data_IF_135379294830
#
_entry.id   IF_135379294830
#
_cell.length_a   1.000
_cell.length_b   1.000
_cell.length_c   1.000
_cell.angle_alpha   90.00
_cell.angle_beta   90.00
_cell.angle_gamma   90.00
#
_symmetry.space_group_name_H-M   'P 1'
#
loop_
_entity.id
_entity.type
_entity.pdbx_description
1 polymer ?
#
# COMPACT_ATOMS: atom_id res chain seq x y z
N UNK A 1 -24.74 7.31 20.68
CA UNK A 1 -23.68 6.22 19.26
C UNK A 1 -22.61 6.16 19.77
N UNK A 2 -21.63 7.30 19.84
CA UNK A 2 -20.49 7.46 19.80
C UNK A 2 -19.58 6.39 20.94
N UNK A 3 -20.34 6.46 22.04
CA UNK A 3 -19.67 5.76 23.74
C UNK A 3 -19.57 4.27 23.31
N UNK A 4 -20.38 3.79 22.35
CA UNK A 4 -20.50 2.46 22.27
C UNK A 4 -19.36 1.84 21.14
N UNK A 5 -19.07 2.42 19.98
CA UNK A 5 -18.15 2.25 18.98
C UNK A 5 -16.89 2.16 19.48
N UNK A 6 -16.43 3.73 20.47
CA UNK A 6 -15.11 3.41 20.92
C UNK A 6 -15.17 2.25 22.03
N UNK A 7 -15.86 1.92 22.93
CA UNK A 7 -16.07 0.86 23.42
C UNK A 7 -15.47 -0.69 22.89
N UNK A 8 -16.39 -0.37 21.97
CA UNK A 8 -15.76 -1.95 20.95
C UNK A 8 -14.65 -1.78 20.24
N UNK A 9 -14.12 -0.64 19.39
CA UNK A 9 -12.74 -0.44 19.41
C UNK A 9 -12.03 -0.87 20.30
N UNK A 10 -11.97 -0.81 21.50
CA UNK A 10 -11.44 -0.77 22.59
C UNK A 10 -11.20 -2.32 22.97
N UNK A 11 -12.08 -3.06 22.49
CA UNK A 11 -12.24 -4.66 23.14
C UNK A 11 -11.67 -5.02 21.94
N UNK A 12 -12.10 -4.55 20.89
CA UNK A 12 -11.05 -5.36 19.73
C UNK A 12 -9.88 -5.18 19.88
N UNK A 13 -8.98 -4.23 20.39
CA UNK A 13 -7.86 -4.17 20.60
C UNK A 13 -7.37 -5.36 21.55
N UNK A 14 -8.22 -4.92 22.23
CA UNK A 14 -7.47 -5.92 23.51
C UNK A 14 -7.07 -7.28 23.42
N UNK A 15 -8.35 -7.71 22.36
CA UNK A 15 -8.94 -9.17 22.11
C UNK A 15 -7.42 -9.64 21.34
N UNK A 16 -6.92 -8.52 20.46
CA UNK A 16 -5.69 -8.09 19.51
C UNK A 16 -6.45 -8.47 18.17
N UNK A 17 -7.13 -8.28 18.14
CA UNK A 17 -7.46 -7.98 16.45
C UNK A 17 -6.82 -7.47 15.35
N UNK A 18 -6.18 -6.25 15.78
CA UNK A 18 -5.61 -5.49 15.47
C UNK A 18 -4.42 -6.04 14.44
N UNK A 19 -3.79 -7.61 15.22
CA UNK A 19 -2.53 -8.00 14.70
C UNK A 19 -3.18 -9.03 13.36
N UNK A 20 -4.62 -8.94 13.49
CA UNK A 20 -5.53 -9.79 12.34
C UNK A 20 -5.47 -8.59 10.93
N UNK A 21 -4.38 -8.05 10.27
CA UNK A 21 -3.99 -6.85 10.00
C UNK A 21 -4.45 -6.78 8.52
N UNK A 22 -4.41 -7.85 7.45
CA UNK A 22 -4.90 -8.19 6.39
C UNK A 22 -5.68 -8.92 5.89
N UNK A 23 -6.66 -9.38 4.82
CA UNK A 23 -7.38 -10.36 4.21
C UNK A 23 -7.53 -10.17 3.20
N UNK A 24 -8.15 -11.37 2.47
CA UNK A 24 -8.36 -11.38 1.02
C UNK A 24 -9.46 -10.07 0.31
N UNK A 25 -9.85 -9.51 0.83
CA UNK A 25 -10.64 -8.33 0.68
C UNK A 25 -9.95 -6.72 1.68
N UNK A 26 -9.15 -6.52 2.27
CA UNK A 26 -8.65 -5.90 2.65
C UNK A 26 -7.31 -5.57 3.34
N UNK A 27 -6.30 -5.06 2.99
CA UNK A 27 -5.34 -5.20 3.16
C UNK A 27 -4.26 -4.17 1.97
N UNK A 28 -3.27 -3.74 2.33
CA UNK A 28 -1.84 -3.05 1.31
C UNK A 28 -2.15 -3.48 0.01
N UNK A 29 -2.24 -4.58 -0.20
CA UNK A 29 -2.22 -5.34 -1.91
C UNK A 29 -3.59 -4.55 -2.54
N UNK A 30 -4.07 -3.99 -1.65
CA UNK A 30 -5.50 -3.37 -2.79
C UNK A 30 -5.57 -2.07 -2.50
N UNK A 31 -4.48 -1.32 -2.23
CA UNK A 31 -4.44 0.16 -1.89
C UNK A 31 -3.82 1.28 -3.25
N UNK A 32 -3.64 0.46 -4.28
CA UNK A 32 -3.79 0.96 -5.53
C UNK A 32 -4.84 1.27 -6.13
N UNK A 33 -6.29 0.97 -5.34
CA UNK A 33 -7.46 0.73 -6.36
C UNK A 33 -8.30 2.60 -5.17
N UNK A 34 -7.41 2.79 -4.74
CA UNK A 34 -7.54 4.34 -4.38
C UNK A 34 -7.41 5.17 -5.61
N UNK A 35 -6.67 5.07 -6.67
CA UNK A 35 -6.47 5.55 -7.80
C UNK A 35 -8.14 5.79 -8.43
N UNK A 36 -8.63 4.73 -8.60
CA UNK A 36 -10.10 4.64 -9.07
C UNK A 36 -10.94 5.68 -8.59
N UNK A 37 -10.74 6.32 -7.02
CA UNK A 37 -11.73 7.60 -6.86
C UNK A 37 -11.09 9.17 -6.28
N UNK A 38 -9.76 8.84 -6.91
CA UNK A 38 -8.98 9.94 -6.71
C UNK A 38 -9.26 10.97 -8.10
N UNK A 39 -9.40 12.17 -7.71
CA UNK A 39 -10.04 13.30 -8.86
C UNK A 39 -8.73 12.94 -10.30
N UNK A 40 -7.64 13.08 -9.98
CA UNK A 40 -6.14 13.13 -10.84
C UNK A 40 -6.40 13.98 -12.03
N UNK A 41 -6.51 15.47 -11.86
CA UNK A 41 -6.83 16.33 -12.47
C UNK A 41 -5.67 17.64 -12.04
N UNK A 42 -5.12 17.77 -11.41
CA UNK A 42 -4.56 19.05 -11.24
C UNK A 42 -3.12 18.09 -10.61
N UNK A 43 -1.69 19.04 -10.76
CA UNK A 43 -0.39 18.76 -10.06
C UNK A 43 -0.20 18.46 -9.01
N UNK A 44 -1.43 18.84 -8.00
CA UNK A 44 -0.88 18.46 -6.77
C UNK A 44 -1.42 16.81 -6.23
N UNK A 45 -2.65 16.35 -7.31
CA UNK A 45 -3.13 15.02 -7.30
C UNK A 45 -2.26 14.09 -7.60
N UNK A 46 -1.48 14.72 -8.49
CA UNK A 46 -0.05 13.50 -8.31
C UNK A 46 1.25 13.45 -7.86
N UNK A 47 1.40 14.72 -7.04
CA UNK A 47 2.37 14.75 -6.28
C UNK A 47 1.68 14.16 -4.60
N UNK A 48 0.49 14.69 -4.72
CA UNK A 48 0.31 13.99 -3.04
C UNK A 48 0.13 12.28 -3.63
N UNK A 49 -0.32 11.58 -4.94
CA UNK A 49 -0.44 10.00 -4.73
C UNK A 49 0.98 9.94 -4.74
N UNK A 50 2.42 10.75 -5.31
CA UNK A 50 3.65 10.31 -5.14
C UNK A 50 3.74 10.36 -4.14
N UNK A 51 3.86 11.25 -2.89
CA UNK A 51 4.04 10.71 -1.80
C UNK A 51 3.66 9.95 -0.83
N UNK A 52 2.01 9.18 -1.18
CA UNK A 52 1.96 8.33 -0.75
C UNK A 52 2.76 6.80 -1.24
N UNK A 53 2.99 6.93 -2.74
CA UNK A 53 3.79 6.12 -2.87
C UNK A 53 5.24 5.99 -2.25
N UNK A 54 5.50 7.34 -2.10
CA UNK A 54 6.90 7.14 -1.36
C UNK A 54 6.94 6.72 0.19
N UNK A 55 6.05 6.80 0.58
CA UNK A 55 5.47 6.18 1.89
C UNK A 55 5.66 4.85 1.99
N UNK A 56 4.47 3.96 0.60
CA UNK A 56 4.41 2.68 0.97
C UNK A 56 5.25 1.92 1.39
N UNK A 57 6.87 1.95 1.57
CA UNK A 57 7.46 0.80 2.36
C UNK A 57 7.48 1.16 3.68
N UNK A 58 7.93 2.20 4.03
CA UNK A 58 7.54 2.02 6.01
C UNK A 58 5.70 1.56 6.22
N UNK A 59 5.06 2.23 5.28
CA UNK A 59 3.70 1.45 5.69
C UNK A 59 3.60 -0.29 6.16
N UNK A 60 4.50 -0.77 4.52
CA UNK A 60 4.20 -2.12 4.70
C UNK A 60 5.25 -3.02 5.56
N UNK A 61 6.20 -2.03 6.31
CA UNK A 61 7.21 -2.47 7.31
C UNK A 61 6.88 -2.66 8.64
N UNK A 62 5.65 -1.50 8.86
CA UNK A 62 4.80 -1.28 9.63
C UNK A 62 3.80 -2.51 9.67
N UNK A 63 3.03 -2.83 8.60
CA UNK A 63 2.36 -3.95 8.22
C UNK A 63 2.75 -5.18 8.61
N UNK A 64 4.08 -5.53 8.57
CA UNK A 64 5.12 -6.77 8.79
C UNK A 64 5.14 -6.95 10.40
N UNK A 65 5.47 -5.79 11.04
CA UNK A 65 5.49 -5.93 12.35
C UNK A 65 4.33 -6.46 12.84
N UNK A 66 3.32 -5.87 12.61
CA UNK A 66 1.62 -6.39 13.12
C UNK A 66 1.51 -7.74 12.91
N UNK A 67 1.53 -8.16 11.53
CA UNK A 67 1.79 -9.45 11.55
C UNK A 67 2.58 -10.71 11.67
N UNK A 68 3.78 -10.14 12.01
CA UNK A 68 4.85 -11.00 12.83
C UNK A 68 4.80 -10.93 14.11
N UNK A 69 4.29 -9.92 15.22
CA UNK A 69 3.56 -9.83 16.45
C UNK A 69 2.38 -10.93 15.95
N UNK A 70 1.14 -10.81 15.24
CA UNK A 70 0.08 -11.94 15.24
C UNK A 70 0.35 -13.46 15.20
N UNK A 71 1.60 -13.51 14.67
CA UNK A 71 2.25 -14.86 14.94
C UNK A 71 2.67 -15.21 15.90
N UNK A 72 3.25 -14.33 16.25
CA UNK A 72 3.99 -14.44 17.85
C UNK A 72 2.62 -14.88 18.82
N UNK A 73 1.50 -14.14 18.74
CA UNK A 73 0.65 -14.10 19.71
C UNK A 73 -0.41 -15.02 19.31
N UNK A 74 -0.34 -15.67 18.53
CA UNK A 74 -1.26 -16.96 17.66
C UNK A 74 -2.58 -16.06 17.41
N UNK A 75 -2.32 -14.83 17.00
CA UNK A 75 -3.52 -13.85 16.55
C UNK A 75 -3.64 -13.18 14.83
N UNK A 76 -3.67 -14.62 14.10
CA UNK A 76 -3.54 -14.93 12.39
C UNK A 76 -4.69 -14.90 12.11
N UNK A 77 -5.27 -14.56 10.93
CA UNK A 77 -6.01 -14.97 10.27
C UNK A 77 -6.74 -16.61 9.79
N UNK A 78 -7.65 -16.87 9.65
CA UNK A 78 -8.05 -18.40 8.95
C UNK A 78 -7.21 -18.53 7.86
N UNK A 79 -6.61 -19.62 7.70
CA UNK A 79 -5.80 -19.69 6.85
C UNK A 79 -6.31 -20.18 5.76
N UNK A 80 -7.84 -20.32 5.30
CA UNK A 80 -8.83 -20.52 3.93
C UNK A 80 -8.75 -19.12 3.47
N UNK A 81 -8.86 -18.15 4.28
CA UNK A 81 -9.28 -16.50 3.88
C UNK A 81 -7.77 -16.32 3.23
N UNK A 82 -6.73 -16.67 3.73
CA UNK A 82 -5.55 -16.16 3.72
C UNK A 82 -4.82 -16.82 2.07
N UNK A 83 -5.75 -18.11 2.01
CA UNK A 83 -5.50 -18.35 0.80
C UNK A 83 -4.88 -17.90 -0.78
N UNK A 84 -6.26 -16.73 -0.70
CA UNK A 84 -6.07 -15.64 -1.87
C UNK A 84 -4.76 -14.50 -2.04
N UNK A 85 -4.52 -14.54 -0.93
CA UNK A 85 -3.65 -13.35 -0.36
C UNK A 85 -2.03 -13.41 -0.91
N UNK A 86 -1.59 -15.00 -1.10
CA UNK A 86 0.00 -14.39 -1.78
C UNK A 86 -0.24 -14.00 -3.60
N UNK A 87 -1.27 -14.89 -4.03
CA UNK A 87 -1.52 -14.64 -5.56
C UNK A 87 -1.94 -13.25 -5.86
N UNK A 88 -2.73 -12.55 -4.89
CA UNK A 88 -2.97 -11.03 -5.13
C UNK A 88 -2.01 -10.01 -5.24
N UNK A 89 -0.88 -10.50 -4.20
CA UNK A 89 1.20 -9.66 -3.93
C UNK A 89 1.20 -10.03 -5.02
N UNK A 90 1.61 -11.25 -5.69
CA UNK A 90 2.23 -11.39 -6.61
C UNK A 90 1.90 -11.02 -7.91
N UNK A 91 0.71 -10.87 -8.48
CA UNK A 91 0.15 -10.20 -9.49
C UNK A 91 0.12 -8.97 -9.17
N UNK A 92 0.61 -8.12 -8.12
CA UNK A 92 1.07 -6.71 -8.57
C UNK A 92 2.37 -6.55 -8.86
N UNK A 93 3.06 -7.57 -8.54
CA UNK A 93 5.08 -7.66 -9.32
C UNK A 93 5.21 -8.19 -10.49
N UNK A 94 3.92 -8.70 -10.95
CA UNK A 94 4.27 -8.95 -12.40
C UNK A 94 4.57 -8.38 -13.52
N UNK A 95 5.63 -8.10 -14.43
CA UNK A 95 5.89 -7.28 -15.56
C UNK A 95 6.59 -6.01 -15.51
N UNK A 96 6.26 -5.26 -15.70
CA UNK A 96 7.56 -4.15 -15.71
C UNK A 96 6.77 -2.92 -14.83
N UNK A 97 7.80 -1.84 -13.84
CA UNK A 97 7.27 -1.22 -12.99
C UNK A 97 5.95 -0.14 -13.78
N UNK A 98 5.90 -0.09 -15.21
CA UNK A 98 4.96 0.66 -15.81
C UNK A 98 3.79 -0.46 -15.93
N UNK A 99 3.77 -1.84 -15.84
CA UNK A 99 2.39 -2.49 -15.85
C UNK A 99 2.08 -2.64 -14.90
N UNK A 100 2.57 -1.83 -13.55
CA UNK A 100 1.71 -2.20 -11.94
C UNK A 100 0.39 -1.44 -11.86
N UNK A 101 -0.76 -1.64 -11.13
CA UNK A 101 -1.64 -1.32 -11.02
C UNK A 101 -1.15 0.27 -10.04
N UNK A 102 -0.32 0.13 -9.74
CA UNK A 102 0.15 1.69 -8.75
C UNK A 102 0.81 2.68 -9.97
N UNK A 103 1.12 2.10 -11.21
CA UNK A 103 1.72 3.19 -12.02
C UNK A 103 0.43 3.62 -12.87
N UNK A 104 -0.97 2.76 -12.38
CA UNK A 104 -2.36 3.47 -13.36
C UNK A 104 -2.38 4.80 -13.68
N UNK A 105 -2.16 5.67 -12.44
CA UNK A 105 -2.51 7.27 -12.33
C UNK A 105 -1.39 7.90 -13.27
N UNK A 106 -0.55 7.41 -14.19
CA UNK A 106 0.53 8.13 -15.09
C UNK A 106 0.22 7.90 -15.93
N UNK A 107 -0.48 6.53 -16.69
CA UNK A 107 -0.78 6.08 -17.87
C UNK A 107 -1.74 7.49 -18.78
N UNK A 108 -2.38 8.44 -18.04
CA UNK A 108 -3.53 9.19 -18.40
C UNK A 108 -2.98 10.26 -18.19
N UNK A 109 -2.07 11.13 -17.92
CA UNK A 109 -1.44 12.21 -17.90
C UNK A 109 -2.23 13.58 -18.36
N UNK A 110 -3.26 14.43 -17.73
CA UNK A 110 -3.11 15.52 -18.52
C UNK A 110 -1.93 15.93 -19.70
N UNK A 111 -2.12 16.79 -20.89
CA UNK A 111 -1.27 17.35 -21.62
C UNK A 111 -0.71 18.26 -20.97
N UNK A 112 -1.48 19.10 -19.85
CA UNK A 112 -0.81 20.10 -18.85
C UNK A 112 0.57 19.79 -18.12
N UNK A 113 0.64 18.57 -17.65
CA UNK A 113 1.59 17.92 -16.89
C UNK A 113 2.39 17.21 -17.70
N UNK A 114 2.15 16.62 -18.48
CA UNK A 114 3.37 15.50 -19.44
C UNK A 114 4.13 16.77 -19.82
N UNK A 115 4.63 18.26 -19.65
CA UNK A 115 5.61 19.07 -19.68
C UNK A 115 6.57 18.71 -18.26
N UNK A 116 6.35 18.16 -17.31
CA UNK A 116 6.80 18.23 -16.06
C UNK A 116 7.75 16.94 -16.23
N UNK A 117 8.68 17.41 -16.54
CA UNK A 117 10.18 16.18 -17.23
C UNK A 117 9.72 14.80 -16.98
N UNK A 118 10.03 14.01 -17.81
CA UNK A 118 10.32 12.52 -17.64
C UNK A 118 11.83 12.30 -16.55
N UNK A 119 12.08 13.13 -15.85
CA UNK A 119 13.57 13.66 -15.48
C UNK A 119 13.24 12.86 -13.51
N UNK A 120 11.97 13.17 -13.28
CA UNK A 120 11.70 13.16 -11.88
C UNK A 120 11.24 12.01 -11.66
N UNK A 121 10.63 11.04 -12.85
CA UNK A 121 10.06 9.71 -12.31
C UNK A 121 10.93 8.55 -12.92
N UNK A 122 12.30 8.75 -12.41
CA UNK A 122 13.48 7.55 -12.96
C UNK A 122 13.42 7.41 -11.68
N UNK A 123 13.25 6.05 -11.11
CA UNK A 123 14.27 5.56 -9.70
C UNK A 123 15.53 5.55 -9.99
N UNK A 124 16.41 6.84 -9.00
CA UNK A 124 17.86 6.83 -8.66
C UNK A 124 18.33 5.53 -8.35
N UNK A 125 19.43 5.52 -9.54
CA UNK A 125 20.49 3.81 -9.39
C UNK A 125 20.67 4.03 -7.86
N UNK A 126 20.86 3.23 -7.07
CA UNK A 126 20.83 2.53 -5.64
C UNK A 126 22.62 2.94 -5.63
N UNK A 127 23.18 4.45 -5.62
CA UNK A 127 24.65 4.22 -5.70
C UNK A 127 25.53 3.42 -5.16
N UNK A 128 25.89 2.33 -5.59
CA UNK A 128 27.19 1.22 -4.82
C UNK A 128 28.16 2.36 -4.49
N UNK A 129 28.53 2.91 -2.92
CA UNK A 129 28.89 3.18 -2.18
C UNK A 129 29.73 2.50 -1.14
N UNK A 130 30.66 1.33 -1.45
CA UNK A 130 31.75 0.98 -0.78
C UNK A 130 32.83 1.01 -1.90
N UNK A 131 34.03 2.11 -1.58
CA UNK A 131 34.73 1.45 -0.34
C UNK A 131 35.30 2.49 0.38
N UNK A 132 36.53 2.09 1.28
CA UNK A 132 37.48 0.87 1.18
C UNK A 132 37.75 0.75 2.61
#
# INVERSE_FOLDING_TARGET
MLMRQLRESRRRFEDGLHLIALDMRSGPQHWHSMIDYLPMETEQDYLDWLSRLRALPDQLANYQGLLREGITSNRTQAQIVMARVPAQIQSLLEGSATDSPFYKAFTALPPILSQISEDNCRPRPLASSRPS
#
